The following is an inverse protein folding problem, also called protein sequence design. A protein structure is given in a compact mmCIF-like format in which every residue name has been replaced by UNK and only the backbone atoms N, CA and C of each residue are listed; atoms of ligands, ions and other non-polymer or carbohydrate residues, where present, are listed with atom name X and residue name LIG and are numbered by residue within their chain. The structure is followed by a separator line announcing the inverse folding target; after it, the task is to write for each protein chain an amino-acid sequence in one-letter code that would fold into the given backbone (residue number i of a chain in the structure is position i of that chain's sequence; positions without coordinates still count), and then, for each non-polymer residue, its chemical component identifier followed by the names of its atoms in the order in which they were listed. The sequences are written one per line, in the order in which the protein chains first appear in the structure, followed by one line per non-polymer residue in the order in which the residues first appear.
data_IF_530970646834
#
_entry.id   IF_530970646834
#
_cell.length_a   1.000
_cell.length_b   1.000
_cell.length_c   1.000
_cell.angle_alpha   90.00
_cell.angle_beta   90.00
_cell.angle_gamma   90.00
#
_symmetry.space_group_name_H-M   'P 1'
#
loop_
_entity.id
_entity.type
_entity.pdbx_description
1 polymer ?
#
# COMPACT_ATOMS: atom_id res chain seq x y z
N UNK A 1 -30.86 41.85 -25.11
CA UNK A 1 -29.58 42.15 -24.77
C UNK A 1 -29.37 40.87 -24.02
N UNK A 2 -28.40 39.66 -23.91
CA UNK A 2 -28.03 38.59 -23.40
C UNK A 2 -27.67 39.14 -22.09
N UNK A 3 -27.77 38.26 -20.75
CA UNK A 3 -27.53 38.94 -19.58
C UNK A 3 -25.92 38.47 -19.29
N UNK A 4 -25.10 38.85 -18.42
CA UNK A 4 -23.72 38.12 -18.08
C UNK A 4 -24.02 36.58 -17.57
N UNK A 5 -25.26 36.63 -16.66
CA UNK A 5 -25.26 34.85 -16.43
C UNK A 5 -25.78 34.56 -17.69
N UNK A 6 -26.50 34.46 -18.00
CA UNK A 6 -26.97 33.73 -19.67
C UNK A 6 -25.48 33.45 -20.53
N UNK A 7 -24.60 34.19 -20.05
CA UNK A 7 -23.84 34.25 -20.85
C UNK A 7 -22.99 33.12 -20.41
N UNK A 8 -22.57 33.28 -19.41
CA UNK A 8 -21.53 32.21 -18.52
C UNK A 8 -22.62 30.97 -18.52
N UNK A 9 -23.52 30.68 -18.64
CA UNK A 9 -24.57 29.08 -18.44
C UNK A 9 -24.13 29.00 -19.92
N UNK A 10 -24.21 29.83 -21.00
CA UNK A 10 -23.93 29.26 -22.23
C UNK A 10 -22.36 28.60 -22.04
N UNK A 11 -21.28 28.96 -21.37
CA UNK A 11 -20.13 28.98 -21.94
C UNK A 11 -20.16 27.31 -21.19
N UNK A 12 -20.58 27.31 -19.73
CA UNK A 12 -20.39 25.91 -18.76
C UNK A 12 -21.12 24.97 -19.70
N UNK A 13 -22.48 25.57 -20.63
CA UNK A 13 -23.33 24.11 -21.12
C UNK A 13 -22.45 23.62 -22.62
N UNK A 14 -21.59 24.65 -23.19
CA UNK A 14 -20.91 24.11 -24.27
C UNK A 14 -19.67 23.21 -23.39
N UNK A 15 -19.26 23.99 -22.37
CA UNK A 15 -17.89 22.66 -22.03
C UNK A 15 -18.47 21.24 -21.16
N UNK A 16 -19.63 21.36 -20.75
CA UNK A 16 -20.33 20.39 -20.10
C UNK A 16 -20.63 19.13 -21.24
N UNK A 17 -21.26 19.68 -22.68
CA UNK A 17 -21.85 18.70 -23.94
C UNK A 17 -20.01 18.09 -24.32
N UNK A 18 -19.13 19.10 -24.58
CA UNK A 18 -17.81 19.00 -25.08
C UNK A 18 -17.39 17.63 -24.04
N UNK A 19 -17.47 17.91 -23.29
CA UNK A 19 -16.39 16.78 -21.65
C UNK A 19 -17.53 16.21 -21.29
N UNK A 20 -18.59 15.87 -21.65
CA UNK A 20 -19.73 14.85 -21.25
C UNK A 20 -19.76 14.96 -19.38
N UNK A 21 -19.27 16.03 -19.51
CA UNK A 21 -19.90 16.09 -17.85
C UNK A 21 -21.14 16.88 -17.35
N UNK A 22 -21.78 16.13 -16.80
CA UNK A 22 -23.19 16.72 -15.46
C UNK A 22 -22.80 17.94 -14.97
N UNK A 23 -23.19 19.06 -15.32
CA UNK A 23 -23.88 20.20 -15.25
C UNK A 23 -23.90 20.92 -13.28
N UNK A 24 -24.04 19.60 -12.41
CA UNK A 24 -24.03 19.67 -11.23
C UNK A 24 -22.63 19.07 -10.50
N UNK A 25 -21.90 18.29 -11.50
CA UNK A 25 -20.33 17.92 -11.43
C UNK A 25 -19.93 19.06 -11.53
N UNK A 26 -19.80 19.39 -12.99
CA UNK A 26 -19.21 20.83 -13.03
C UNK A 26 -18.75 21.55 -12.05
N UNK A 27 -20.46 22.51 -11.43
CA UNK A 27 -20.52 23.04 -10.52
C UNK A 27 -19.79 23.00 -9.17
N UNK A 28 -19.73 21.38 -8.91
CA UNK A 28 -18.88 21.37 -7.47
C UNK A 28 -17.75 20.84 -7.62
N UNK A 29 -17.19 20.91 -8.80
CA UNK A 29 -16.04 21.19 -9.14
C UNK A 29 -15.31 22.39 -9.40
N UNK A 30 -15.77 23.24 -9.99
CA UNK A 30 -15.31 25.12 -10.34
C UNK A 30 -15.25 25.72 -9.06
N UNK A 31 -16.80 25.18 -8.34
CA UNK A 31 -16.65 26.41 -7.27
C UNK A 31 -17.72 25.89 -6.41
N UNK A 32 -17.62 24.76 -5.77
CA UNK A 32 -17.73 23.85 -4.76
C UNK A 32 -19.87 23.70 -4.53
N UNK A 33 -20.19 24.74 -5.43
CA UNK A 33 -21.67 24.36 -5.48
C UNK A 33 -22.51 23.90 -6.92
N UNK A 34 -22.70 22.50 -6.74
CA UNK A 34 -23.72 21.62 -7.43
C UNK A 34 -25.38 22.47 -8.13
N UNK A 35 -26.01 23.35 -7.40
CA UNK A 35 -26.62 24.08 -8.10
C UNK A 35 -26.29 25.13 -9.01
N UNK A 36 -25.21 26.15 -8.93
CA UNK A 36 -24.58 26.95 -9.80
C UNK A 36 -25.42 27.10 -11.05
N UNK A 37 -25.63 25.89 -12.13
CA UNK A 37 -26.31 26.66 -13.24
C UNK A 37 -27.72 26.24 -13.32
N UNK A 38 -28.75 25.70 -12.14
CA UNK A 38 -29.71 25.91 -12.03
C UNK A 38 -30.02 27.61 -11.20
N UNK A 39 -29.57 27.64 -10.59
CA UNK A 39 -29.55 29.27 -10.05
C UNK A 39 -29.29 30.05 -11.45
N UNK A 40 -28.28 30.12 -12.43
CA UNK A 40 -27.58 30.90 -13.31
C UNK A 40 -29.31 30.96 -14.48
N UNK A 41 -29.91 29.21 -14.38
CA UNK A 41 -31.05 29.56 -15.60
C UNK A 41 -32.40 30.31 -14.95
N UNK A 42 -32.37 30.26 -13.62
CA UNK A 42 -33.08 31.01 -13.10
C UNK A 42 -32.78 32.63 -13.16
N UNK A 43 -31.93 33.08 -14.02
CA UNK A 43 -31.28 34.37 -14.05
C UNK A 43 -30.54 35.22 -12.82
N UNK A 44 -30.31 34.43 -11.54
CA UNK A 44 -29.43 34.47 -10.47
C UNK A 44 -27.96 34.67 -11.23
N UNK A 45 -27.30 35.89 -10.92
CA UNK A 45 -25.90 36.49 -11.17
C UNK A 45 -25.26 36.30 -9.97
N UNK A 46 -23.98 35.92 -10.37
CA UNK A 46 -23.07 35.19 -9.47
C UNK A 46 -21.43 36.63 -9.61
N UNK A 47 -21.10 36.43 -8.36
CA UNK A 47 -19.99 37.13 -8.28
C UNK A 47 -18.90 37.02 -9.44
N UNK A 48 -18.05 38.08 -9.44
CA UNK A 48 -17.07 38.27 -10.47
C UNK A 48 -15.96 37.15 -9.65
N UNK A 49 -15.60 36.81 -8.83
CA UNK A 49 -14.51 36.00 -8.09
C UNK A 49 -15.25 34.82 -8.56
N UNK A 50 -16.80 34.32 -8.90
CA UNK A 50 -17.04 33.19 -9.10
C UNK A 50 -17.19 33.02 -10.61
N UNK A 51 -17.23 33.78 -11.31
CA UNK A 51 -17.33 33.91 -12.41
C UNK A 51 -15.60 33.78 -13.04
N UNK A 52 -14.54 34.17 -12.32
CA UNK A 52 -13.04 33.97 -12.91
C UNK A 52 -12.93 32.26 -12.18
N UNK A 53 -13.43 31.85 -11.12
CA UNK A 53 -13.27 30.62 -11.28
C UNK A 53 -13.78 29.55 -12.11
N UNK A 54 -14.90 29.89 -12.72
CA UNK A 54 -15.89 29.20 -13.48
C UNK A 54 -14.88 28.74 -14.99
N UNK A 55 -14.02 30.28 -15.44
CA UNK A 55 -13.44 30.49 -16.64
C UNK A 55 -12.40 29.99 -16.28
N UNK A 56 -11.36 30.08 -15.24
CA UNK A 56 -10.12 29.48 -15.38
C UNK A 56 -10.53 27.85 -14.96
N UNK A 57 -11.15 27.28 -14.88
CA UNK A 57 -11.80 25.66 -15.08
C UNK A 57 -11.81 25.18 -16.28
N UNK A 58 -12.69 26.07 -17.04
CA UNK A 58 -13.25 25.90 -18.62
C UNK A 58 -11.69 26.17 -18.83
N UNK A 59 -10.67 26.95 -18.93
CA UNK A 59 -9.62 27.39 -19.73
C UNK A 59 -8.66 25.92 -19.06
N UNK A 60 -8.70 25.43 -18.13
CA UNK A 60 -7.28 24.60 -17.53
C UNK A 60 -7.61 23.71 -18.20
N UNK A 61 -8.99 22.56 -18.48
CA UNK A 61 -9.66 21.63 -19.14
C UNK A 61 -9.86 21.60 -20.37
N UNK A 62 -9.91 22.79 -21.12
CA UNK A 62 -9.62 23.11 -22.59
C UNK A 62 -8.32 22.71 -22.81
N UNK A 63 -7.58 23.09 -22.62
CA UNK A 63 -5.86 22.44 -22.97
C UNK A 63 -5.69 21.67 -22.81
N UNK A 64 -6.30 20.59 -22.06
CA UNK A 64 -6.13 19.03 -22.16
C UNK A 64 -6.35 18.47 -22.91
N UNK A 65 -7.47 18.84 -23.79
CA UNK A 65 -8.35 18.50 -24.77
C UNK A 65 -7.35 18.64 -26.30
N UNK A 66 -6.57 19.67 -26.61
CA UNK A 66 -5.82 19.80 -27.69
C UNK A 66 -4.50 19.20 -27.70
N UNK A 67 -4.13 18.16 -26.86
CA UNK A 67 -2.51 17.61 -26.89
C UNK A 67 -2.40 16.32 -25.88
N UNK A 68 -2.30 15.26 -26.23
CA UNK A 68 -2.24 14.28 -26.24
C UNK A 68 -3.14 13.18 -25.45
N UNK A 69 -3.93 12.15 -25.63
CA UNK A 69 -4.16 11.17 -25.08
C UNK A 69 -3.60 10.86 -23.64
N UNK A 70 -4.05 11.35 -22.65
CA UNK A 70 -3.79 10.96 -21.12
C UNK A 70 -5.18 10.37 -20.86
N UNK A 71 -5.92 9.32 -21.13
CA UNK A 71 -7.07 9.01 -20.60
C UNK A 71 -7.06 8.97 -18.69
N UNK A 72 -7.40 9.21 -17.95
CA UNK A 72 -7.42 8.67 -16.68
C UNK A 72 -8.85 8.82 -16.62
N UNK A 73 -9.77 7.58 -17.12
CA UNK A 73 -10.86 7.58 -16.91
C UNK A 73 -11.22 6.98 -15.26
N UNK A 74 -11.80 8.51 -14.57
CA UNK A 74 -12.74 7.42 -13.62
C UNK A 74 -13.97 8.03 -13.89
N UNK A 75 -14.65 6.65 -14.29
CA UNK A 75 -15.97 6.69 -14.60
C UNK A 75 -16.96 6.43 -13.21
N UNK A 76 -17.42 7.41 -12.83
CA UNK A 76 -18.48 7.16 -11.58
C UNK A 76 -20.03 7.23 -12.53
N UNK A 77 -20.61 6.43 -13.14
CA UNK A 77 -21.65 6.64 -13.38
C UNK A 77 -23.20 5.51 -12.76
N UNK A 78 -24.16 6.12 -12.41
CA UNK A 78 -25.01 5.37 -12.08
C UNK A 78 -26.07 5.12 -13.25
N UNK A 79 -25.71 3.94 -14.01
CA UNK A 79 -26.92 3.71 -14.55
C UNK A 79 -28.16 3.06 -13.64
N UNK A 80 -29.36 3.46 -14.21
CA UNK A 80 -30.90 2.77 -13.29
C UNK A 80 -30.99 1.58 -14.74
N UNK A 81 -30.55 1.13 -14.61
CA UNK A 81 -32.04 0.12 -15.11
C UNK A 81 -31.89 -2.25 -14.97
N UNK A 82 -32.82 -2.55 -14.47
CA UNK A 82 -33.16 -4.05 -15.08
C UNK A 82 -32.49 -4.73 -13.62
N UNK A 83 -33.26 -4.92 -12.54
CA UNK A 83 -33.06 -6.05 -11.20
C UNK A 83 -32.77 -7.53 -12.40
N UNK A 84 -31.58 -7.75 -12.52
CA UNK A 84 -31.28 -9.20 -12.13
C UNK A 84 -29.88 -8.96 -11.61
N UNK A 85 -29.73 -10.58 -10.81
CA UNK A 85 -28.57 -10.82 -10.02
C UNK A 85 -27.56 -10.29 -10.42
N UNK A 86 -27.12 -9.27 -9.84
CA UNK A 86 -25.47 -8.65 -10.02
C UNK A 86 -24.61 -8.97 -9.37
N UNK A 87 -24.30 -9.09 -9.26
CA UNK A 87 -22.63 -9.86 -8.78
C UNK A 87 -22.27 -8.23 -8.57
N UNK A 88 -22.74 -7.71 -7.31
CA UNK A 88 -21.97 -6.74 -6.56
C UNK A 88 -20.36 -6.21 -6.81
N UNK A 89 -19.61 -6.01 -7.74
CA UNK A 89 -17.94 -5.62 -7.49
C UNK A 89 -17.80 -5.00 -6.21
N UNK A 90 -17.73 -5.84 -5.52
CA UNK A 90 -17.45 -5.36 -3.98
C UNK A 90 -15.83 -4.57 -4.36
N UNK A 91 -16.00 -3.36 -3.93
CA UNK A 91 -14.70 -2.38 -4.25
C UNK A 91 -14.17 -2.78 -3.09
N UNK A 92 -12.62 -3.33 -3.48
CA UNK A 92 -11.30 -3.64 -3.09
C UNK A 92 -10.85 -2.54 -1.93
N UNK A 93 -10.98 -3.21 -0.84
CA UNK A 93 -10.20 -2.74 0.85
C UNK A 93 -9.46 -1.54 -0.02
N UNK A 94 -8.60 -2.15 -0.40
CA UNK A 94 -6.96 -1.29 -0.99
C UNK A 94 -7.09 -0.26 -2.20
N UNK A 95 -8.21 -0.22 -2.62
CA UNK A 95 -8.99 0.95 -3.92
C UNK A 95 -8.48 2.25 -2.91
N UNK A 96 -8.68 2.30 -1.61
CA UNK A 96 -8.96 3.44 -0.73
C UNK A 96 -7.48 4.05 -0.19
N UNK A 97 -6.51 4.51 -1.40
CA UNK A 97 -5.21 5.47 -0.98
C UNK A 97 -5.36 5.88 0.16
N UNK A 98 -6.47 6.77 0.68
CA UNK A 98 -6.40 7.85 1.39
C UNK A 98 -6.85 7.36 2.86
N UNK A 99 -7.28 6.28 3.06
CA UNK A 99 -7.31 5.53 4.33
C UNK A 99 -6.28 5.09 5.05
N UNK A 100 -5.07 4.35 4.02
CA UNK A 100 -4.23 3.93 4.34
C UNK A 100 -2.95 4.76 4.94
N UNK A 101 -2.78 5.92 4.02
CA UNK A 101 -2.18 6.61 4.30
C UNK A 101 -2.72 8.16 5.04
N UNK A 102 -3.74 7.78 5.90
CA UNK A 102 -3.83 8.68 7.14
C UNK A 102 -3.41 7.72 8.16
N UNK A 103 -3.62 5.99 7.78
CA UNK A 103 -3.23 5.48 8.87
C UNK A 103 -2.01 5.13 9.20
N UNK A 104 -1.28 5.08 8.21
CA UNK A 104 0.46 5.21 8.78
C UNK A 104 0.89 6.79 8.95
N UNK A 105 0.49 7.64 8.65
CA UNK A 105 0.60 8.52 9.41
C UNK A 105 0.24 9.09 10.64
N UNK A 106 -0.73 8.60 11.09
CA UNK A 106 -1.82 8.57 12.76
C UNK A 106 -1.15 7.49 13.64
N UNK A 107 -0.56 6.17 12.88
CA UNK A 107 0.04 5.65 14.02
C UNK A 107 1.62 4.99 13.88
N UNK A 108 1.83 4.31 15.01
CA UNK A 108 3.40 3.62 15.11
C UNK A 108 3.38 1.96 14.96
N UNK A 109 3.13 2.26 13.97
CA UNK A 109 2.28 0.71 13.96
C UNK A 109 3.75 0.06 12.55
N UNK A 110 4.01 0.98 11.92
CA UNK A 110 4.97 0.36 10.94
C UNK A 110 6.72 0.40 11.71
N UNK A 111 6.88 0.74 12.48
CA UNK A 111 8.02 1.39 13.93
C UNK A 111 7.87 -0.03 14.83
N UNK A 112 6.68 0.03 14.83
CA UNK A 112 7.18 -1.42 15.47
C UNK A 112 7.10 -2.51 14.91
N UNK A 113 6.56 -2.84 13.87
CA UNK A 113 7.32 -3.88 13.01
C UNK A 113 8.34 -3.81 12.47
N UNK A 114 9.00 -2.60 12.57
CA UNK A 114 10.77 -3.25 12.21
C UNK A 114 10.93 -2.88 12.95
N UNK A 115 11.01 -2.77 14.33
CA UNK A 115 11.51 -2.98 15.84
C UNK A 115 11.46 -4.52 15.87
N UNK A 116 10.23 -5.23 15.47
CA UNK A 116 10.20 -6.94 15.39
C UNK A 116 10.96 -7.49 14.38
N UNK A 117 11.41 -7.08 13.40
CA UNK A 117 11.99 -7.40 12.05
C UNK A 117 13.34 -6.95 12.66
N UNK A 118 14.04 -6.34 13.35
CA UNK A 118 15.43 -6.12 13.38
C UNK A 118 15.54 -7.21 14.63
N UNK A 119 14.77 -7.83 15.50
CA UNK A 119 15.43 -8.85 16.38
C UNK A 119 15.83 -9.84 15.93
N UNK A 120 15.17 -10.32 14.59
CA UNK A 120 15.67 -11.31 13.60
C UNK A 120 17.04 -11.17 12.96
N UNK A 121 17.50 -10.26 13.33
CA UNK A 121 18.77 -9.79 12.47
C UNK A 121 20.27 -10.79 13.07
N UNK A 122 19.47 -11.26 14.91
CA UNK A 122 20.71 -11.08 15.63
C UNK A 122 20.83 -13.06 15.31
N UNK A 123 19.52 -13.86 14.53
CA UNK A 123 19.34 -14.83 14.28
C UNK A 123 20.00 -15.35 12.79
N UNK A 124 20.73 -14.10 11.95
CA UNK A 124 20.58 -14.75 10.48
C UNK A 124 22.36 -14.23 10.74
N UNK A 125 22.65 -15.69 9.57
CA UNK A 125 23.93 -15.93 9.13
C UNK A 125 24.40 -16.03 7.69
N UNK A 126 24.22 -14.83 7.49
CA UNK A 126 24.20 -14.52 5.73
C UNK A 126 25.33 -14.60 5.10
N UNK A 127 26.40 -15.52 4.03
CA UNK A 127 27.11 -15.65 3.44
C UNK A 127 27.26 -14.93 2.58
N UNK A 128 28.38 -14.96 2.01
CA UNK A 128 28.98 -13.85 1.04
C UNK A 128 27.99 -14.53 -0.09
N UNK A 129 27.88 -13.60 -0.94
CA UNK A 129 28.31 -12.07 -1.59
C UNK A 129 27.38 -11.01 -1.01
N UNK A 130 26.48 -11.37 0.05
CA UNK A 130 25.65 -10.39 0.18
C UNK A 130 24.63 -11.10 1.37
N UNK A 131 24.34 -10.11 2.19
CA UNK A 131 22.79 -10.11 2.95
C UNK A 131 21.71 -9.72 2.00
N UNK A 132 20.50 -10.59 2.16
CA UNK A 132 19.60 -11.03 0.96
C UNK A 132 18.37 -11.07 1.67
N UNK A 133 17.26 -10.09 1.78
CA UNK A 133 15.83 -9.45 2.07
C UNK A 133 14.93 -9.48 1.27
N UNK A 134 14.16 -10.48 1.29
CA UNK A 134 13.22 -10.01 0.96
C UNK A 134 11.77 -9.21 1.63
N UNK A 135 11.19 -8.30 1.22
CA UNK A 135 10.13 -7.57 1.56
C UNK A 135 8.68 -7.90 0.48
N UNK A 136 7.88 -8.76 1.22
CA UNK A 136 7.07 -9.24 0.69
C UNK A 136 5.65 -8.20 0.60
N UNK A 137 5.71 -6.47 0.85
CA UNK A 137 4.96 -6.13 0.51
C UNK A 137 5.57 -4.60 1.26
N UNK A 138 6.55 -4.14 0.73
CA UNK A 138 6.92 -2.69 1.00
C UNK A 138 6.30 -1.53 1.36
N UNK A 139 5.19 -1.20 1.15
CA UNK A 139 4.01 -0.26 0.90
C UNK A 139 4.93 0.87 1.42
N UNK A 140 5.09 1.98 1.73
CA UNK A 140 5.77 3.42 1.73
C UNK A 140 7.08 3.24 2.27
N UNK A 141 7.92 1.52 2.57
CA UNK A 141 8.89 1.62 2.59
C UNK A 141 9.65 2.10 4.26
N UNK A 142 8.06 2.29 4.95
CA UNK A 142 9.20 2.80 6.37
C UNK A 142 9.39 1.62 7.07
N UNK A 143 8.69 0.29 7.20
CA UNK A 143 9.33 -0.70 7.81
C UNK A 143 10.89 -1.04 7.21
N UNK A 144 11.08 -1.18 5.83
CA UNK A 144 12.60 -1.32 5.39
C UNK A 144 13.74 -0.43 5.43
N UNK A 145 13.04 1.06 5.35
CA UNK A 145 13.95 2.03 5.68
C UNK A 145 14.46 1.94 7.46
N UNK A 146 13.31 1.95 8.42
CA UNK A 146 14.33 1.62 9.36
C UNK A 146 15.15 0.10 9.88
N UNK A 147 14.75 -0.86 9.20
CA UNK A 147 15.35 -2.36 8.82
C UNK A 147 16.82 -2.09 8.32
N UNK A 148 16.45 -1.27 7.65
CA UNK A 148 18.12 -1.27 6.76
C UNK A 148 18.98 -0.60 7.92
N UNK A 149 18.58 0.85 8.42
CA UNK A 149 19.51 1.12 9.67
C UNK A 149 19.70 0.54 10.61
N UNK A 150 19.35 -0.65 10.76
CA UNK A 150 19.24 -1.58 11.81
C UNK A 150 20.64 -2.83 11.55
N UNK A 151 20.11 -3.16 10.43
CA UNK A 151 21.19 -3.98 9.37
C UNK A 151 22.62 -3.29 8.87
N UNK A 152 22.91 -2.24 8.78
CA UNK A 152 24.01 -0.99 8.48
C UNK A 152 24.85 -1.37 9.74
N UNK A 153 24.01 -0.69 10.91
CA UNK A 153 24.75 -0.95 12.07
C UNK A 153 25.64 -2.23 12.72
N UNK A 154 24.40 -3.20 12.28
CA UNK A 154 25.04 -4.74 12.50
C UNK A 154 26.40 -5.40 11.28
N UNK A 155 26.03 -4.60 9.80
CA UNK A 155 26.70 -5.44 9.09
C UNK A 155 26.98 -4.72 8.12
N UNK A 156 28.06 -3.68 8.84
CA UNK A 156 28.42 -2.70 8.44
C UNK A 156 29.58 -2.65 6.92
N UNK A 157 29.82 -3.52 6.52
CA UNK A 157 30.55 -3.84 5.53
C UNK A 157 30.34 -4.87 4.54
N UNK A 158 28.85 -5.81 4.96
CA UNK A 158 28.52 -6.79 3.90
C UNK A 158 27.49 -6.21 2.87
N UNK A 159 27.56 -6.42 1.53
CA UNK A 159 26.71 -5.89 0.74
C UNK A 159 24.88 -5.75 0.86
N UNK A 160 24.05 -5.43 0.45
CA UNK A 160 22.70 -6.17 1.12
C UNK A 160 22.37 -6.12 -0.53
N UNK A 161 21.66 -7.38 -0.98
CA UNK A 161 20.13 -7.40 -1.71
C UNK A 161 19.35 -7.37 -1.29
N UNK A 162 18.44 -6.57 -1.65
CA UNK A 162 16.78 -6.14 -0.94
C UNK A 162 15.78 -6.34 -2.45
N UNK A 163 15.26 -7.25 -2.28
CA UNK A 163 14.06 -7.28 -3.13
C UNK A 163 12.70 -7.11 -2.18
N UNK A 164 11.59 -6.26 -2.93
CA UNK A 164 10.80 -5.45 -2.43
C UNK A 164 9.80 -5.79 -3.58
N UNK A 165 8.49 -6.45 -3.02
CA UNK A 165 7.35 -6.26 -3.81
C UNK A 165 6.42 -5.55 -3.43
N UNK A 166 6.13 -4.95 -4.38
CA UNK A 166 5.01 -3.48 -4.41
C UNK A 166 4.10 -3.57 -5.32
N UNK A 167 2.61 -3.53 -5.25
CA UNK A 167 1.57 -3.53 -6.34
C UNK A 167 1.19 -2.17 -6.54
N UNK A 168 1.16 -1.00 -6.11
CA UNK A 168 0.96 0.11 -5.67
C UNK A 168 1.88 1.08 -6.24
N UNK A 169 1.37 1.77 -7.61
CA UNK A 169 2.90 2.37 -7.93
C UNK A 169 2.61 4.11 -7.25
N UNK A 170 1.60 4.58 -6.28
CA UNK A 170 1.90 5.53 -5.49
C UNK A 170 2.87 5.16 -4.26
N UNK A 171 2.83 3.82 -3.65
CA UNK A 171 3.74 3.38 -2.88
C UNK A 171 4.84 3.40 -3.37
N UNK A 172 5.60 2.82 -4.83
CA UNK A 172 6.85 2.62 -5.35
C UNK A 172 7.28 4.24 -4.85
N UNK A 173 6.60 4.96 -5.56
CA UNK A 173 7.20 6.71 -5.28
C UNK A 173 6.72 6.65 -4.38
N UNK A 174 6.54 6.77 -3.29
CA UNK A 174 6.84 7.06 -2.44
C UNK A 174 8.05 6.24 -1.34
N UNK A 175 7.89 5.15 -1.35
CA UNK A 175 8.85 4.40 -1.07
C UNK A 175 10.49 4.92 -1.34
N UNK A 176 10.61 5.06 -3.05
CA UNK A 176 11.69 4.79 -3.67
C UNK A 176 12.39 6.59 -3.09
N UNK A 177 11.40 7.53 -3.04
CA UNK A 177 11.74 8.74 -2.51
C UNK A 177 12.25 8.71 -0.54
N UNK A 178 11.82 7.92 -0.21
CA UNK A 178 12.42 7.43 0.87
C UNK A 178 14.22 6.51 0.71
N UNK A 179 14.38 5.71 0.15
CA UNK A 179 15.09 5.16 0.05
C UNK A 179 16.80 5.74 -0.32
N UNK A 180 16.48 6.66 -1.01
CA UNK A 180 17.97 7.72 -1.48
C UNK A 180 18.75 7.70 -0.24
N UNK A 181 18.71 8.29 0.99
CA UNK A 181 19.33 8.19 2.34
C UNK A 181 20.22 6.92 2.18
N UNK A 182 19.34 5.69 1.97
CA UNK A 182 19.57 4.97 2.35
C UNK A 182 21.17 4.00 1.49
N UNK A 183 21.49 4.50 0.03
CA UNK A 183 22.49 4.79 -0.63
C UNK A 183 23.45 5.35 0.05
N UNK A 184 23.51 6.91 0.58
CA UNK A 184 24.22 7.43 1.01
C UNK A 184 24.96 6.42 2.56
N UNK A 185 24.10 6.27 3.56
CA UNK A 185 24.32 5.02 4.56
C UNK A 185 25.04 4.18 4.38
N UNK A 186 24.63 3.00 3.39
CA UNK A 186 24.89 1.75 2.85
C UNK A 186 25.25 1.60 1.50
N UNK A 187 26.73 1.95 1.05
CA UNK A 187 26.51 2.22 -0.74
C UNK A 187 26.55 1.06 -1.44
N UNK A 188 27.23 0.13 -0.69
CA UNK A 188 27.10 -1.28 -1.32
C UNK A 188 25.28 -1.93 -1.01
N UNK A 189 25.05 -1.45 -2.02
CA UNK A 189 23.07 -1.70 -1.45
C UNK A 189 22.66 -1.84 -3.06
N UNK A 190 22.12 -2.95 -3.67
CA UNK A 190 21.03 -3.46 -4.42
C UNK A 190 19.16 -2.99 -4.00
N UNK A 191 18.96 -2.25 -4.41
CA UNK A 191 17.22 -2.10 -4.21
C UNK A 191 16.67 -3.09 -5.36
N UNK A 192 15.88 -3.50 -5.17
CA UNK A 192 15.24 -4.16 -6.49
C UNK A 192 13.44 -4.46 -6.25
N UNK A 193 12.64 -3.53 -7.29
CA UNK A 193 11.24 -3.25 -6.29
C UNK A 193 10.31 -4.44 -8.00
N UNK A 194 9.49 -5.04 -7.87
CA UNK A 194 8.69 -5.85 -8.36
C UNK A 194 7.50 -5.38 -8.32
N UNK A 195 6.42 -5.76 -9.08
CA UNK A 195 5.01 -5.86 -9.09
C UNK A 195 4.41 -7.25 -9.11
N UNK A 196 5.27 -8.07 -9.48
CA UNK A 196 5.08 -9.85 -9.15
C UNK A 196 4.16 -10.17 -8.09
N UNK A 197 3.90 -11.65 -8.17
CA UNK A 197 3.03 -11.94 -7.43
C UNK A 197 4.06 -12.99 -6.63
N UNK A 198 3.61 -13.48 -5.57
CA UNK A 198 4.56 -14.20 -4.07
C UNK A 198 4.88 -15.53 -4.82
N UNK A 199 4.61 -16.12 -5.84
CA UNK A 199 5.02 -17.29 -6.35
C UNK A 199 6.67 -16.88 -7.22
N UNK A 200 6.58 -15.75 -7.57
CA UNK A 200 7.47 -15.29 -8.73
C UNK A 200 8.47 -14.62 -8.02
N UNK A 201 7.83 -12.89 -7.33
CA UNK A 201 8.79 -12.02 -6.80
C UNK A 201 9.91 -12.74 -6.21
N UNK A 202 10.07 -13.86 -5.18
CA UNK A 202 11.40 -13.58 -5.21
C UNK A 202 12.53 -14.38 -5.94
N UNK A 203 12.27 -14.96 -7.22
CA UNK A 203 12.74 -15.40 -7.72
C UNK A 203 13.08 -14.54 -9.04
N UNK A 204 12.14 -13.33 -9.10
CA UNK A 204 11.95 -12.11 -9.99
C UNK A 204 11.93 -12.68 -11.68
N UNK A 205 11.34 -14.10 -11.80
CA UNK A 205 11.02 -14.95 -12.83
C UNK A 205 9.61 -14.77 -12.97
N UNK A 206 8.82 -14.36 -13.36
CA UNK A 206 7.43 -15.55 -14.01
C UNK A 206 7.52 -16.65 -14.34
N UNK A 207 6.33 -17.66 -13.36
CA UNK A 207 5.88 -19.00 -13.83
C UNK A 207 5.61 -19.32 -15.65
N UNK A 208 5.07 -18.36 -16.10
CA UNK A 208 4.18 -18.35 -17.55
C UNK A 208 5.30 -17.73 -18.20
N UNK A 209 5.64 -18.91 -19.39
CA UNK A 209 6.30 -18.36 -20.62
C UNK A 209 6.74 -17.25 -21.29
N UNK A 210 4.80 -17.18 -21.49
CA UNK A 210 4.51 -15.56 -22.38
C UNK A 210 5.45 -14.69 -22.13
N UNK A 211 4.69 -14.69 -20.04
CA UNK A 211 5.06 -13.85 -18.98
C UNK A 211 6.65 -13.18 -18.76
N UNK A 212 7.52 -14.31 -18.88
CA UNK A 212 8.59 -14.21 -18.98
C UNK A 212 9.24 -13.68 -20.24
N UNK A 213 8.89 -13.88 -21.49
CA UNK A 213 9.72 -13.54 -22.74
C UNK A 213 8.94 -11.97 -22.97
N UNK A 214 7.94 -11.12 -22.10
CA UNK A 214 7.37 -10.34 -21.81
C UNK A 214 7.74 -9.26 -20.58
N UNK A 215 8.81 -9.87 -20.02
CA UNK A 215 9.43 -9.18 -18.44
C UNK A 215 10.14 -8.08 -18.75
N UNK A 216 9.88 -7.16 -18.11
CA UNK A 216 9.94 -5.27 -18.52
C UNK A 216 11.31 -5.35 -17.10
N UNK A 217 12.54 -5.29 -17.47
CA UNK A 217 13.60 -5.44 -17.13
C UNK A 217 14.08 -4.22 -16.90
N UNK A 218 14.03 -3.44 -16.01
CA UNK A 218 14.75 -1.60 -15.91
C UNK A 218 15.99 -1.98 -14.78
N UNK A 219 17.19 -1.42 -15.37
CA UNK A 219 18.47 -1.31 -14.06
C UNK A 219 19.09 0.19 -14.00
N UNK A 220 19.19 0.58 -13.21
CA UNK A 220 19.22 1.79 -12.80
C UNK A 220 20.19 1.66 -12.26
N UNK A 221 21.38 2.90 -12.25
CA UNK A 221 22.88 3.23 -11.83
C UNK A 221 22.90 4.75 -11.36
N UNK A 222 22.99 4.70 -10.10
CA UNK A 222 22.66 6.26 -9.67
C UNK A 222 24.19 6.58 -9.71
N UNK A 223 23.93 7.73 -9.94
CA UNK A 223 25.52 8.28 -10.22
C UNK A 223 25.33 9.66 -9.16
N UNK A 224 26.48 10.29 -8.36
CA UNK A 224 26.37 11.24 -7.63
C UNK A 224 27.34 10.71 -6.09
N UNK A 225 27.34 11.98 -4.94
CA UNK A 225 27.75 11.56 -3.87
C UNK A 225 26.98 11.86 -2.42
N UNK A 226 25.64 12.67 -2.84
CA UNK A 226 24.55 12.62 -2.09
C UNK A 226 23.61 12.35 -1.96
N UNK A 227 22.90 12.30 -0.84
CA UNK A 227 21.20 12.06 -1.18
C UNK A 227 20.08 12.38 -1.76
N UNK A 228 20.83 13.93 -1.77
CA UNK A 228 19.79 14.84 -3.26
C UNK A 228 19.95 14.57 -3.99
N UNK A 229 21.29 14.28 -5.22
CA UNK A 229 21.72 13.97 -6.21
C UNK A 229 20.76 12.45 -6.47
N UNK A 230 20.95 11.65 -5.77
CA UNK A 230 20.33 9.61 -5.83
C UNK A 230 18.28 10.51 -6.19
N UNK A 231 17.94 11.07 -4.72
CA UNK A 231 16.38 11.73 -5.16
C UNK A 231 16.45 12.59 -6.48
N UNK A 232 16.77 13.02 -7.10
CA UNK A 232 16.57 13.69 -8.33
C UNK A 232 16.66 12.33 -9.02
N UNK A 233 17.36 11.60 -9.96
CA UNK A 233 17.34 10.37 -10.46
C UNK A 233 16.64 9.66 -10.17
N UNK A 234 16.14 9.84 -8.62
CA UNK A 234 14.81 8.65 -8.28
C UNK A 234 13.52 9.23 -8.87
N UNK A 235 13.55 10.86 -8.77
CA UNK A 235 12.21 11.15 -9.29
C UNK A 235 12.08 10.81 -10.63
N UNK A 236 13.13 11.11 -11.51
CA UNK A 236 13.39 11.07 -13.15
C UNK A 236 12.62 9.80 -13.68
N UNK A 237 12.41 8.68 -12.97
CA UNK A 237 12.45 6.93 -12.65
C UNK A 237 10.66 6.95 -12.88
N UNK A 238 10.15 8.11 -13.01
CA UNK A 238 8.51 8.12 -12.89
C UNK A 238 7.89 7.57 -14.43
N UNK A 239 8.32 8.15 -15.67
CA UNK A 239 8.01 6.94 -16.94
C UNK A 239 8.32 5.56 -16.62
N UNK A 240 9.37 5.26 -16.22
CA UNK A 240 9.59 3.86 -16.11
C UNK A 240 8.77 2.75 -15.02
N UNK A 241 8.32 3.97 -14.06
CA UNK A 241 7.26 3.20 -12.87
C UNK A 241 6.36 3.19 -13.59
N UNK A 242 5.33 4.16 -14.51
CA UNK A 242 4.20 4.18 -14.96
C UNK A 242 3.95 3.24 -16.16
N UNK A 243 5.28 2.64 -16.52
CA UNK A 243 5.05 1.55 -17.71
C UNK A 243 5.38 0.27 -17.25
N UNK A 244 6.12 -0.13 -15.97
CA UNK A 244 5.98 -0.93 -15.36
C UNK A 244 4.90 -1.48 -14.32
N UNK A 245 4.08 -0.14 -13.92
CA UNK A 245 2.79 -1.03 -12.79
C UNK A 245 2.09 -0.29 -13.61
N UNK A 246 1.62 -0.67 -14.90
CA UNK A 246 0.44 -0.43 -15.89
C UNK A 246 -0.42 -1.14 -16.06
N UNK A 247 -1.95 -1.10 -15.89
CA UNK A 247 -2.70 -2.74 -15.18
C UNK A 247 -3.63 -1.95 -16.64
N UNK A 248 -4.24 -3.14 -16.77
CA UNK A 248 -5.26 -3.58 -17.56
C UNK A 248 -6.50 -4.74 -16.59
N UNK A 249 -7.30 -4.27 -17.43
CA UNK A 249 -8.91 -5.05 -16.58
C UNK A 249 -8.72 -6.84 -17.39
N UNK A 250 -8.66 -7.68 -16.28
CA UNK A 250 -8.80 -9.12 -16.72
C UNK A 250 -9.67 -9.15 -17.31
N UNK A 251 -9.73 -10.19 -18.40
CA UNK A 251 -11.03 -10.67 -19.39
C UNK A 251 -11.53 -11.71 -18.98
N UNK A 252 -11.72 -12.22 -17.94
CA UNK A 252 -12.12 -13.94 -17.08
C UNK A 252 -12.17 -12.83 -15.56
N UNK A 253 -12.31 -12.20 -15.13
CA UNK A 253 -12.46 -11.55 -13.36
C UNK A 253 -13.28 -10.16 -13.46
N UNK A 254 -12.45 -9.19 -14.53
CA UNK A 254 -12.75 -7.92 -14.50
C UNK A 254 -12.02 -7.21 -13.55
N UNK A 255 -10.97 -7.86 -12.77
CA UNK A 255 -9.80 -7.34 -11.94
C UNK A 255 -8.96 -6.81 -12.80
N UNK A 256 -7.89 -5.41 -12.05
CA UNK A 256 -6.52 -4.72 -12.50
C UNK A 256 -6.21 -5.47 -12.56
N UNK A 257 -5.31 -6.63 -13.18
CA UNK A 257 -3.94 -7.02 -13.60
C UNK A 257 -3.12 -6.33 -14.14
N UNK A 258 -1.61 -6.58 -14.08
CA UNK A 258 -0.58 -5.71 -14.37
C UNK A 258 -0.40 -6.57 -16.51
N UNK A 259 0.20 -5.20 -16.91
CA UNK A 259 0.19 -5.36 -18.40
C UNK A 259 1.36 -6.47 -18.92
N UNK A 260 2.15 -6.36 -17.63
CA UNK A 260 3.69 -7.68 -18.03
C UNK A 260 4.30 -6.71 -16.61
N UNK A 261 4.78 -8.10 -16.09
CA UNK A 261 5.71 -8.34 -15.20
C UNK A 261 7.44 -7.36 -15.23
N UNK A 262 7.24 -6.81 -13.64
CA UNK A 262 8.16 -5.62 -13.71
C UNK A 262 8.93 -5.65 -12.95
N UNK A 263 10.69 -5.68 -13.10
CA UNK A 263 11.81 -5.21 -12.20
C UNK A 263 12.69 -4.19 -12.08
N UNK A 264 12.60 -3.36 -11.23
CA UNK A 264 13.58 -2.14 -11.25
C UNK A 264 14.80 -2.58 -10.56
N UNK A 265 15.57 -2.55 -10.53
CA UNK A 265 16.97 -3.08 -10.19
C UNK A 265 17.70 -1.06 -10.11
N UNK A 266 18.16 -0.44 -8.64
CA UNK A 266 18.83 0.28 -8.22
C UNK A 266 20.00 -0.09 -7.54
N UNK A 267 21.15 0.88 -8.03
CA UNK A 267 22.26 0.35 -7.03
C UNK A 267 23.12 1.79 -7.48
N UNK A 268 24.28 2.04 -6.51
CA UNK A 268 25.09 3.45 -7.07
C UNK A 268 26.69 2.42 -8.27
N UNK A 269 26.02 3.59 -8.84
CA UNK A 269 27.27 3.19 -10.47
C UNK A 269 28.55 3.04 -9.74
N UNK A 270 29.15 3.93 -8.98
CA UNK A 270 30.66 4.10 -8.18
C UNK A 270 30.84 2.83 -7.51
N UNK A 271 29.81 1.68 -7.46
CA UNK A 271 29.59 0.45 -6.25
C UNK A 271 29.95 -0.59 -7.21
N UNK A 272 29.36 -0.68 -8.28
CA UNK A 272 29.30 -1.54 -9.13
C UNK A 272 30.09 -2.34 -9.76
N UNK A 273 31.27 -2.28 -9.11
CA UNK A 273 32.39 -3.55 -9.47
C UNK A 273 32.68 -4.33 -8.19
N UNK A 274 31.92 -4.07 -6.88
CA UNK A 274 31.60 -4.53 -5.53
C UNK A 274 31.01 -5.22 -5.60
N UNK A 275 29.87 -4.82 -6.13
CA UNK A 275 28.33 -5.31 -6.60
C UNK A 275 28.51 -6.10 -7.44
N UNK A 276 29.50 -6.69 -8.29
CA UNK A 276 29.33 -7.25 -10.18
C UNK A 276 28.26 -8.67 -9.29
N UNK A 277 28.65 -9.25 -8.54
CA UNK A 277 27.91 -10.74 -7.69
C UNK A 277 27.06 -10.44 -6.83
N UNK A 278 26.27 -9.55 -6.55
CA UNK A 278 25.32 -9.11 -6.41
C UNK A 278 23.99 -8.86 -7.00
N UNK A 279 24.37 -7.88 -8.10
CA UNK A 279 23.02 -7.01 -8.69
C UNK A 279 23.05 -8.40 -9.65
N UNK A 280 21.42 -8.43 -9.21
CA UNK A 280 20.66 -9.32 -10.24
C UNK A 280 20.91 -9.30 -11.55
N UNK A 281 20.59 -10.42 -12.70
CA UNK A 281 20.40 -10.65 -13.44
C UNK A 281 19.02 -11.44 -13.81
N UNK A 282 17.93 -11.39 -15.62
CA UNK A 282 17.13 -11.68 -15.58
C UNK A 282 17.60 -13.44 -15.97
N UNK A 283 16.91 -14.17 -14.40
CA UNK A 283 16.80 -15.63 -14.98
C UNK A 283 17.85 -16.63 -14.16
N UNK A 284 18.68 -15.43 -13.43
CA UNK A 284 19.57 -15.68 -12.79
C UNK A 284 19.46 -15.57 -11.01
N UNK A 285 18.06 -15.46 -10.53
CA UNK A 285 18.04 -15.04 -9.24
C UNK A 285 17.38 -16.55 -8.56
N UNK A 286 18.10 -16.81 -7.68
CA UNK A 286 17.82 -18.18 -6.91
C UNK A 286 16.89 -17.14 -5.53
N UNK A 287 15.96 -17.77 -5.11
CA UNK A 287 15.34 -17.54 -3.99
C UNK A 287 16.15 -18.75 -2.62
N UNK A 288 16.72 -17.18 -2.10
CA UNK A 288 17.36 -17.91 -0.97
C UNK A 288 17.45 -17.08 0.06
N UNK A 289 16.82 -16.30 0.69
CA UNK A 289 16.93 -15.05 1.52
C UNK A 289 17.11 -15.29 2.73
N UNK A 290 18.05 -14.49 3.54
CA UNK A 290 18.54 -14.73 5.41
C UNK A 290 17.34 -14.40 5.56
N UNK A 291 16.34 -13.37 5.51
CA UNK A 291 15.02 -12.63 5.81
C UNK A 291 14.21 -12.62 4.74
N UNK A 292 13.12 -13.06 5.22
CA UNK A 292 12.11 -12.16 4.67
C UNK A 292 10.76 -11.80 5.41
N UNK A 293 10.34 -10.94 5.09
CA UNK A 293 9.27 -9.92 6.31
C UNK A 293 7.82 -9.89 5.22
N UNK A 294 6.81 -10.59 5.46
CA UNK A 294 5.74 -10.44 5.26
C UNK A 294 4.58 -9.28 6.51
N UNK A 295 4.87 -8.89 5.98
CA UNK A 295 3.97 -7.72 7.30
C UNK A 295 2.23 -7.57 6.34
N UNK A 296 1.57 -7.78 7.19
CA UNK A 296 0.02 -7.44 6.60
C UNK A 296 0.00 -8.25 4.87
N UNK A 297 0.12 -9.33 4.31
CA UNK A 297 0.36 -9.55 3.15
C UNK A 297 -0.75 -10.18 2.42
N UNK A 298 -1.68 -10.33 3.09
CA UNK A 298 -3.03 -10.64 2.72
C UNK A 298 -4.47 -9.90 3.62
N UNK A 299 -5.88 -10.14 3.31
CA UNK A 299 -6.92 -9.36 3.25
C UNK A 299 -7.25 -10.40 5.16
N UNK A 300 -7.40 -10.04 6.09
CA UNK A 300 -8.17 -10.46 7.12
C UNK A 300 -9.02 -11.84 7.15
N UNK A 301 -9.75 -11.35 6.48
CA UNK A 301 -11.02 -12.37 6.14
C UNK A 301 -11.08 -13.65 5.40
N UNK A 302 -9.38 -13.61 4.65
CA UNK A 302 -9.14 -14.79 3.44
C UNK A 302 -9.04 -16.03 4.96
N UNK A 303 -9.15 -17.04 4.26
CA UNK A 303 -9.07 -18.38 5.00
C UNK A 303 -7.38 -18.55 5.37
N UNK A 304 -6.73 -19.73 6.30
CA UNK A 304 -6.03 -20.09 6.65
C UNK A 304 -5.61 -20.80 5.30
N UNK A 305 -6.24 -21.70 4.59
CA UNK A 305 -5.69 -22.32 3.64
C UNK A 305 -5.10 -21.88 2.36
N UNK A 306 -5.85 -20.46 2.24
CA UNK A 306 -5.71 -19.74 1.03
C UNK A 306 -3.91 -18.43 1.34
N UNK A 307 -3.95 -18.24 2.21
CA UNK A 307 -2.99 -17.81 2.83
C UNK A 307 -1.82 -18.61 2.74
N UNK A 308 -1.58 -19.96 3.87
CA UNK A 308 -0.81 -20.43 3.47
C UNK A 308 -0.54 -21.17 2.17
N UNK A 309 -1.18 -21.61 0.91
CA UNK A 309 -0.74 -21.57 -0.31
C UNK A 309 -0.58 -20.84 -0.83
N UNK A 310 -0.82 -19.55 -0.89
CA UNK A 310 -0.78 -18.29 -1.77
C UNK A 310 0.33 -17.56 -1.93
N UNK A 311 1.07 -17.52 -0.16
CA UNK A 311 1.62 -16.22 0.16
C UNK A 311 2.74 -17.33 1.27
N UNK A 312 2.50 -18.12 1.80
CA UNK A 312 3.45 -18.23 3.22
C UNK A 312 4.37 -19.53 2.32
N UNK A 313 3.59 -20.39 1.51
CA UNK A 313 4.35 -21.62 1.08
C UNK A 313 5.15 -20.90 0.18
N UNK A 314 5.32 -20.24 -0.72
CA UNK A 314 6.11 -19.33 -1.88
C UNK A 314 7.39 -18.84 -0.71
N UNK A 315 6.55 -18.05 -0.25
CA UNK A 315 7.97 -17.30 0.57
C UNK A 315 8.73 -18.31 1.52
N UNK A 316 8.34 -19.08 2.13
CA UNK A 316 9.37 -19.96 3.06
C UNK A 316 9.94 -21.14 2.20
N UNK A 317 9.39 -21.14 0.82
CA UNK A 317 10.38 -22.21 -0.21
C UNK A 317 11.62 -21.18 -0.57
N UNK A 318 11.51 -19.81 -0.52
CA UNK A 318 12.60 -18.86 -1.00
C UNK A 318 13.39 -18.10 0.31
N UNK A 319 13.28 -19.39 1.46
CA UNK A 319 14.50 -19.02 2.60
C UNK A 319 16.16 -19.73 2.19
N UNK A 320 16.84 -19.00 2.19
CA UNK A 320 18.41 -19.60 2.35
C UNK A 320 18.10 -20.71 3.34
N UNK A 321 19.40 -21.47 3.61
CA UNK A 321 19.84 -22.45 4.80
C UNK A 321 19.84 -21.25 6.00
N UNK A 322 19.07 -21.62 6.99
CA UNK A 322 19.41 -20.65 8.33
C UNK A 322 18.46 -19.36 8.36
N UNK A 323 17.83 -19.11 7.43
CA UNK A 323 17.02 -18.35 6.63
C UNK A 323 15.71 -18.15 7.56
N UNK A 324 14.82 -16.95 7.05
CA UNK A 324 14.17 -16.54 8.23
C UNK A 324 12.62 -15.94 7.91
N UNK A 325 11.72 -16.51 8.28
CA UNK A 325 10.57 -15.40 7.62
C UNK A 325 9.75 -14.98 8.78
N UNK A 326 9.45 -13.94 8.59
CA UNK A 326 8.63 -12.73 9.69
C UNK A 326 7.65 -12.67 9.11
N UNK A 327 6.33 -13.35 9.34
CA UNK A 327 5.06 -13.53 9.36
C UNK A 327 4.26 -12.29 10.62
N UNK A 328 3.11 -11.41 10.45
CA UNK A 328 2.63 -10.62 11.35
C UNK A 328 1.57 -10.39 10.33
N UNK A 329 0.37 -10.27 10.88
CA UNK A 329 -1.29 -10.23 10.64
C UNK A 329 -1.85 -9.59 12.17
N UNK A 330 -2.87 -8.73 11.30
CA UNK A 330 -3.72 -8.39 12.39
C UNK A 330 -4.33 -9.24 13.06
N UNK A 331 -4.71 -9.38 14.57
CA UNK A 331 -5.09 -10.13 15.48
C UNK A 331 -6.30 -10.04 16.27
N UNK A 332 -6.69 -8.19 16.26
CA UNK A 332 -7.63 -8.03 17.40
C UNK A 332 -7.83 -8.68 18.89
N UNK A 333 -8.96 -8.14 19.74
CA UNK A 333 -8.55 -8.22 20.40
C UNK A 333 -8.06 -6.89 21.55
N UNK A 334 -8.36 -5.76 20.64
CA UNK A 334 -8.00 -4.32 21.14
C UNK A 334 -8.99 -3.38 20.65
N UNK A 335 -9.15 -2.20 21.46
CA UNK A 335 -10.05 -0.64 21.40
C UNK A 335 -10.60 -0.55 19.95
N UNK A 336 -9.37 -1.17 19.02
CA UNK A 336 -9.82 -0.16 17.81
C UNK A 336 -11.14 -1.63 17.07
N UNK A 337 -10.99 -2.82 17.60
CA UNK A 337 -12.13 -4.10 17.61
C UNK A 337 -13.26 -3.69 17.99
N UNK A 338 -12.92 -3.43 19.24
CA UNK A 338 -14.43 -2.64 19.99
C UNK A 338 -15.34 -1.10 19.51
N UNK A 339 -14.06 -0.80 18.90
CA UNK A 339 -15.06 0.31 18.41
C UNK A 339 -15.64 0.12 17.02
N UNK A 340 -14.94 -1.18 16.53
CA UNK A 340 -16.02 -1.46 15.22
C UNK A 340 -17.05 -2.31 15.59
N UNK A 341 -16.97 -3.05 16.65
CA UNK A 341 -17.96 -3.97 16.95
C UNK A 341 -19.17 -3.44 17.75
N UNK A 342 -19.21 -1.65 18.37
CA UNK A 342 -20.16 -0.67 18.86
C UNK A 342 -21.09 -0.52 18.14
N UNK A 343 -20.70 -0.54 16.78
CA UNK A 343 -21.31 -0.30 15.23
C UNK A 343 -21.82 -1.52 14.61
N UNK A 344 -20.61 -2.73 14.15
CA UNK A 344 -21.38 -3.53 13.91
C UNK A 344 -21.56 -4.73 14.54
N UNK A 345 -21.77 -4.75 15.81
CA UNK A 345 -21.43 -5.89 17.01
C UNK A 345 -21.04 -7.36 16.29
N UNK A 346 -21.29 -8.30 15.40
CA UNK A 346 -21.27 -9.00 14.86
C UNK A 346 -19.68 -9.11 13.86
N UNK A 347 -18.89 -8.27 13.76
CA UNK A 347 -17.82 -7.87 13.21
C UNK A 347 -16.61 -8.73 13.95
N UNK A 348 -16.03 -9.78 12.77
CA UNK A 348 -15.18 -10.20 13.14
C UNK A 348 -14.38 -10.92 12.20
N UNK A 349 -13.33 -9.66 11.78
CA UNK A 349 -12.50 -9.65 10.90
C UNK A 349 -11.50 -10.34 10.96
N UNK A 350 -10.60 -10.91 11.92
CA UNK A 350 -9.20 -12.06 12.73
C UNK A 350 -10.05 -13.63 12.83
N UNK A 351 -10.47 -14.12 11.45
CA UNK A 351 -11.13 -15.42 12.02
C UNK A 351 -9.99 -16.26 12.11
N UNK A 352 -8.61 -16.30 11.80
CA UNK A 352 -7.26 -17.04 11.47
C UNK A 352 -6.71 -16.98 12.42
N UNK A 353 -5.64 -17.15 13.22
CA UNK A 353 -4.75 -16.98 14.27
C UNK A 353 -3.06 -17.63 13.82
N UNK A 354 -2.37 -17.10 14.19
CA UNK A 354 -1.09 -17.78 13.76
C UNK A 354 -0.51 -19.29 13.43
N UNK A 355 -1.53 -19.70 14.62
CA UNK A 355 -1.48 -21.87 14.87
C UNK A 355 -2.11 -22.13 13.66
N UNK A 356 -3.36 -21.72 13.08
CA UNK A 356 -4.00 -22.03 12.42
C UNK A 356 -3.28 -21.66 11.24
N UNK A 357 -2.62 -20.61 10.91
CA UNK A 357 -1.48 -20.50 9.73
C UNK A 357 -0.69 -21.33 9.70
N UNK A 358 0.36 -21.70 11.30
CA UNK A 358 1.28 -22.85 10.73
C UNK A 358 1.06 -24.08 10.65
N UNK A 359 -0.44 -24.42 11.28
CA UNK A 359 -0.96 -25.74 10.92
C UNK A 359 -1.17 -25.96 9.26
N UNK A 360 -1.95 -24.81 8.58
CA UNK A 360 -2.57 -24.89 7.33
C UNK A 360 -0.66 -24.82 6.29
N UNK A 361 -0.05 -24.40 7.24
CA UNK A 361 1.47 -23.99 5.95
C UNK A 361 1.99 -25.56 6.06
N UNK A 362 2.23 -26.10 7.40
CA UNK A 362 2.88 -27.26 7.50
C UNK A 362 1.80 -28.66 6.54
N UNK A 363 0.94 -28.12 6.26
CA UNK A 363 0.04 -29.47 5.44
C UNK A 363 0.14 -29.05 4.23
N UNK A 364 0.44 -27.63 3.51
CA UNK A 364 0.80 -26.86 2.66
C UNK A 364 1.95 -27.63 2.03
N UNK A 365 2.77 -27.56 2.28
CA UNK A 365 4.31 -27.93 2.48
C UNK A 365 4.26 -29.55 2.41
N UNK A 366 3.66 -30.04 3.14
CA UNK A 366 3.35 -31.95 3.32
C UNK A 366 4.78 -32.80 4.00
N UNK A 367 5.60 -33.30 3.41
CA UNK A 367 6.63 -33.80 3.60
C UNK A 367 8.03 -32.93 3.85
N UNK A 368 7.97 -31.69 2.98
CA UNK A 368 9.09 -30.73 2.94
C UNK A 368 9.17 -29.50 4.01
N UNK A 369 8.05 -30.04 4.92
CA UNK A 369 7.61 -29.34 6.32
C UNK A 369 8.86 -29.88 7.42
N UNK A 370 9.34 -30.89 6.95
CA UNK A 370 10.42 -31.04 8.19
C UNK A 370 11.58 -30.34 7.61
N UNK A 371 12.00 -29.77 6.84
CA UNK A 371 13.09 -28.69 6.33
C UNK A 371 13.30 -27.27 7.20
N UNK A 372 11.99 -27.39 8.05
CA UNK A 372 11.72 -25.62 8.63
C UNK A 372 11.08 -26.14 10.23
N UNK A 373 11.65 -25.12 10.73
CA UNK A 373 11.02 -24.71 12.87
C UNK A 373 9.86 -23.47 11.89
N UNK A 374 8.87 -24.46 12.81
CA UNK A 374 7.81 -23.10 12.92
C UNK A 374 8.11 -22.63 14.40
N UNK A 375 7.84 -21.13 14.99
CA UNK A 375 8.42 -20.71 15.74
C UNK A 375 6.75 -19.49 16.00
N UNK A 376 6.19 -20.07 16.87
CA UNK A 376 4.79 -19.91 17.26
C UNK A 376 5.40 -18.53 17.88
N UNK A 377 5.74 -18.86 19.27
CA UNK A 377 5.99 -18.03 20.13
C UNK A 377 4.98 -18.07 21.31
N UNK A 378 5.37 -17.52 22.24
CA UNK A 378 4.22 -17.38 23.27
C UNK A 378 3.34 -16.27 23.05
N UNK A 379 2.30 -16.13 23.29
CA UNK A 379 1.51 -14.92 23.25
C UNK A 379 1.81 -13.51 23.41
N UNK A 380 2.63 -13.10 24.87
CA UNK A 380 3.61 -12.08 25.03
C UNK A 380 4.48 -11.89 24.02
N UNK A 381 5.20 -12.96 23.33
CA UNK A 381 6.14 -12.66 22.41
C UNK A 381 5.98 -12.30 21.08
N UNK A 382 4.84 -12.74 20.71
CA UNK A 382 4.20 -13.38 19.72
C UNK A 382 3.15 -11.57 19.06
N UNK A 383 2.65 -10.68 20.17
CA UNK A 383 1.95 -9.89 20.31
C UNK A 383 2.85 -8.77 19.78
N UNK A 384 2.36 -8.06 19.06
CA UNK A 384 3.15 -6.61 18.66
C UNK A 384 1.87 -5.69 19.02
N UNK A 385 1.98 -5.08 20.07
CA UNK A 385 0.73 -3.53 20.19
C UNK A 385 1.61 -2.30 20.03
N UNK A 386 0.88 -1.77 19.32
CA UNK A 386 1.36 -0.16 18.70
C UNK A 386 -0.04 0.77 18.51
N UNK A 387 0.14 1.56 18.49
CA UNK A 387 -0.62 2.75 18.78
C UNK A 387 -1.19 3.97 18.03
N UNK A 388 -1.75 4.82 17.80
CA UNK A 388 -2.26 5.99 17.25
C UNK A 388 -1.49 7.05 17.99
N UNK A 389 -0.56 7.86 17.71
CA UNK A 389 -0.09 9.21 17.79
C UNK A 389 -1.51 10.00 18.28
N UNK A 390 -1.46 9.86 19.35
CA UNK A 390 -2.50 11.10 19.99
C UNK A 390 -2.07 12.06 21.00
N UNK A 391 -2.19 13.31 20.52
CA UNK A 391 -1.85 14.50 21.73
C UNK A 391 -2.02 13.94 23.23
N UNK A 392 -1.38 14.22 24.32
CA UNK A 392 -2.27 14.09 25.82
C UNK A 392 -3.01 14.92 26.21
N UNK A 393 -2.81 16.14 26.04
CA UNK A 393 -3.86 17.56 25.90
C UNK A 393 -5.26 17.15 25.15
N UNK A 394 -5.06 16.84 24.06
CA UNK A 394 -6.78 16.55 23.57
C UNK A 394 -7.10 15.55 24.07
N UNK A 395 -6.99 14.71 24.69
CA UNK A 395 -8.07 13.51 25.78
C UNK A 395 -8.69 14.15 26.99
N UNK A 396 -8.12 15.35 27.57
CA UNK A 396 -8.29 16.23 29.04
C UNK A 396 -10.27 16.83 28.63
N UNK A 397 -10.04 17.53 28.10
CA UNK A 397 -11.19 19.02 27.92
C UNK A 397 -12.09 18.40 26.57
N UNK A 398 -11.47 18.65 25.37
CA UNK A 398 -12.39 17.92 24.49
C UNK A 398 -11.16 17.40 23.03
N UNK A 399 -11.74 16.28 22.60
CA UNK A 399 -10.97 15.41 21.60
C UNK A 399 -11.13 16.39 20.42
N UNK A 400 -10.51 16.71 19.86
CA UNK A 400 -10.33 17.59 18.13
C UNK A 400 -10.74 16.79 16.97
N UNK A 401 -12.16 17.35 15.90
CA UNK A 401 -12.40 16.13 15.45
C UNK A 401 -11.39 15.72 14.34
N UNK A 402 -10.30 16.28 14.34
CA UNK A 402 -9.38 15.90 13.36
C UNK A 402 -8.87 14.45 14.07
N UNK A 403 -8.76 13.95 15.49
CA UNK A 403 -7.98 13.15 15.83
C UNK A 403 -9.40 11.93 15.93
N UNK A 404 -10.66 12.20 16.38
CA UNK A 404 -11.42 11.39 16.06
C UNK A 404 -11.72 10.51 14.33
N UNK A 405 -11.53 11.75 13.81
CA UNK A 405 -11.75 11.23 12.66
C UNK A 405 -10.54 9.96 12.12
N UNK A 406 -9.20 10.75 12.52
CA UNK A 406 -8.34 9.74 12.58
C UNK A 406 -7.99 8.61 13.10
N UNK A 407 -8.63 8.49 14.35
CA UNK A 407 -8.84 7.02 14.73
C UNK A 407 -9.90 6.17 14.11
N UNK A 408 -11.09 6.54 14.23
CA UNK A 408 -12.23 6.21 13.13
C UNK A 408 -11.41 5.46 11.98
N UNK A 409 -10.72 6.08 11.11
CA UNK A 409 -10.25 5.70 10.14
C UNK A 409 -8.69 4.79 10.37
N UNK A 410 -8.35 4.77 11.57
CA UNK A 410 -7.48 4.01 11.81
C UNK A 410 -8.13 2.70 12.02
N UNK A 411 -9.39 2.84 12.95
CA UNK A 411 -10.08 1.30 13.35
C UNK A 411 -10.42 0.44 11.85
N UNK A 412 -11.33 1.66 11.47
CA UNK A 412 -11.98 0.58 9.67
C UNK A 412 -10.33 0.08 9.17
N UNK A 413 -9.81 0.82 8.83
CA UNK A 413 -8.72 0.19 8.26
C UNK A 413 -8.06 -1.03 8.92
N UNK A 414 -7.83 -0.86 9.72
CA UNK A 414 -7.59 -2.29 10.50
C UNK A 414 -8.57 -3.52 10.14
N UNK A 415 -9.97 -3.31 10.44
CA UNK A 415 -10.76 -4.14 10.69
C UNK A 415 -11.34 -4.27 9.18
N UNK A 416 -10.46 -3.87 8.07
CA UNK A 416 -11.04 -4.03 6.94
C UNK A 416 -12.51 -4.12 6.44
N UNK A 417 -13.08 -2.93 6.94
CA UNK A 417 -14.75 -2.83 7.14
C UNK A 417 -14.49 -1.85 5.46
N UNK A 418 -15.51 -2.72 4.66
CA UNK A 418 -16.16 -2.32 3.08
C UNK A 418 -16.48 -0.86 2.85
N UNK A 419 -16.14 0.14 1.93
CA UNK A 419 -16.81 1.47 1.60
C UNK A 419 -17.77 2.03 2.02
N UNK A 420 -18.74 0.63 1.79
CA UNK A 420 -20.38 0.96 1.05
C UNK A 420 -20.88 0.87 2.63
N UNK A 421 -20.20 0.03 3.74
CA UNK A 421 -20.93 0.10 4.87
C UNK A 421 -19.84 1.70 5.70
N UNK A 422 -19.20 1.98 5.12
CA UNK A 422 -18.68 3.08 5.91
C UNK A 422 -19.64 4.48 5.99
N UNK A 423 -20.00 4.42 4.62
CA UNK A 423 -20.32 5.76 4.42
C UNK A 423 -22.06 6.11 4.86
N UNK A 424 -22.77 4.92 4.97
CA UNK A 424 -24.06 5.67 5.86
C UNK A 424 -23.78 5.93 7.32
N UNK A 425 -22.81 5.44 8.03
CA UNK A 425 -22.32 5.69 9.56
C UNK A 425 -21.16 7.13 9.35
N UNK A 426 -20.52 7.41 8.48
CA UNK A 426 -19.88 8.71 8.45
C UNK A 426 -21.56 9.92 8.06
N UNK A 427 -22.04 9.43 7.28
CA UNK A 427 -23.04 10.48 7.02
C UNK A 427 -23.99 10.59 8.28
N UNK A 428 -24.37 9.69 9.08
CA UNK A 428 -24.91 9.81 10.73
C UNK A 428 -24.13 10.62 11.83
N UNK A 429 -22.93 10.75 11.62
CA UNK A 429 -21.74 11.71 12.28
C UNK A 429 -22.00 10.68 13.73
N UNK A 430 -22.75 9.20 14.09
CA UNK A 430 -22.78 8.70 15.13
C UNK A 430 -21.26 8.38 15.69
N UNK A 431 -20.35 7.91 14.85
CA UNK A 431 -19.19 7.17 14.64
C UNK A 431 -18.11 8.30 15.82
N UNK A 432 -18.48 10.05 15.67
CA UNK A 432 -17.72 10.76 16.16
C UNK A 432 -17.81 10.34 18.13
N UNK A 433 -19.31 10.33 18.46
CA UNK A 433 -19.91 10.09 19.95
C UNK A 433 -18.89 8.58 20.45
N UNK A 434 -19.12 7.75 19.65
CA UNK A 434 -18.73 6.48 19.75
C UNK A 434 -17.08 6.25 19.94
N UNK A 435 -16.18 7.11 19.05
CA UNK A 435 -15.09 7.02 18.77
C UNK A 435 -14.35 7.88 20.14
N UNK A 436 -14.89 8.93 20.34
CA UNK A 436 -14.86 10.10 21.51
C UNK A 436 -14.96 8.89 22.69
N UNK A 437 -15.94 8.04 23.39
CA UNK A 437 -16.33 7.67 24.42
C UNK A 437 -15.22 6.47 24.23
N UNK A 438 -14.71 6.03 23.50
CA UNK A 438 -13.62 5.23 23.43
C UNK A 438 -12.18 5.18 24.09
N UNK A 439 -11.75 6.45 22.82
CA UNK A 439 -10.59 7.19 22.98
C UNK A 439 -10.57 7.77 24.54
N UNK A 440 -11.41 8.36 25.82
CA UNK A 440 -11.54 8.69 26.94
C UNK A 440 -11.54 7.30 27.72
N UNK A 441 -12.36 6.12 27.39
CA UNK A 441 -12.05 4.89 28.30
C UNK A 441 -10.60 4.38 28.72
N UNK A 442 -10.14 4.10 26.98
CA UNK A 442 -8.84 3.87 26.89
C UNK A 442 -7.36 4.80 26.73
N UNK A 443 -7.67 6.02 27.17
CA UNK A 443 -6.69 6.63 27.11
C UNK A 443 -5.74 6.92 26.14
N UNK A 444 -6.62 6.93 24.22
CA UNK A 444 -6.14 6.29 23.12
C UNK A 444 -6.76 5.26 22.67
N UNK A 445 -5.77 5.58 21.24
CA UNK A 445 -6.49 4.02 20.83
C UNK A 445 -5.31 3.01 19.91
N UNK A 446 -5.54 1.81 20.55
CA UNK A 446 -3.94 1.22 20.31
C UNK A 446 -5.06 -0.26 19.44
N UNK A 447 -3.86 -1.13 18.88
CA UNK A 447 -4.14 -2.17 18.29
C UNK A 447 -3.45 -3.16 18.65
N UNK A 448 -3.58 -4.49 18.34
CA UNK A 448 -2.85 -5.53 17.97
C UNK A 448 -2.81 -6.55 17.03
N UNK A 449 -1.31 -6.44 16.90
CA UNK A 449 -0.34 -7.43 15.19
C UNK A 449 -0.27 -8.69 16.26
N UNK A 450 -0.12 -9.83 15.85
CA UNK A 450 0.36 -11.28 15.99
C UNK A 450 1.91 -11.34 15.11
N UNK A 451 2.81 -11.86 15.29
CA UNK A 451 3.87 -12.60 14.79
C UNK A 451 4.59 -14.01 15.01
N UNK A 452 4.72 -14.63 14.22
CA UNK A 452 5.36 -15.45 13.87
C UNK A 452 6.13 -16.02 13.03
N UNK A 453 7.87 -16.80 13.33
CA UNK A 453 8.68 -16.53 12.34
C UNK A 453 8.94 -18.78 12.16
N UNK A 454 9.16 -18.59 10.70
CA UNK A 454 8.99 -19.89 9.87
C UNK A 454 11.00 -19.82 9.65
N UNK A 455 11.78 -20.60 10.10
CA UNK A 455 12.98 -20.84 9.80
C UNK A 455 13.76 -22.42 9.44
N UNK A 456 14.09 -21.77 7.84
CA UNK A 456 14.60 -23.21 7.13
C UNK A 456 16.05 -23.77 8.13
N UNK A 457 15.62 -25.06 8.25
CA UNK A 457 16.86 -25.69 9.03
C UNK A 457 18.43 -25.83 8.32
N UNK A 458 19.18 -26.08 8.55
CA UNK A 458 20.50 -25.96 8.02
C UNK A 458 20.80 -27.46 7.25
N UNK A 459 21.11 -27.67 6.68
CA UNK A 459 21.44 -29.23 5.56
C UNK A 459 23.12 -29.10 5.70
#
# INVERSE_FOLDING_TARGET
MTTAAEKLLKEIESFCNQSKMAKSTFGRMAVNDGKLCSRLSKGNDVTLKTRTKVRDFINKHQNNLSGVDVSINIETQPNKEKIGKSNAKSKRFYDNRQNYLSFINSTNEKWKVAERAARELKHLKPSPPSLRIFDAGMGDATILTHLLRSMHRRYPIMPFFIVAKEISIEDVRISLSKLSDRFVEHPATVIVVTNMHYAEAPWLRPNNVDLAAALNWNEVELEGECSHQYGEQIKDLDPLLVDGWKVKSSRKTGNPVYVRPSVLVIYRKDHKFLLNNVIPKPGQVYGDYDLVIASQPWRAKVNAKFKAKNVLAPLTKALSNNGRLLAVQSSGGDPALELIQEIWPNEEPFLVNRHELIKALKDELGRESINYNFLAGSDVKSLIRYRMHVMSNELEDSIGTSTLFAAWNAAVYVNQIEDDRIAPVVESNEYLKITAKLLKKYNGLWFNDESFVISRKSI
#
